data_IF_949134731555
#
_entry.id   IF_949134731555
#
_cell.length_a   1.000
_cell.length_b   1.000
_cell.length_c   1.000
_cell.angle_alpha   90.00
_cell.angle_beta   90.00
_cell.angle_gamma   90.00
#
_symmetry.space_group_name_H-M   'P 1'
#
loop_
_entity.id
_entity.type
_entity.pdbx_description
1 polymer ?
#
# COMPACT_ATOMS: atom_id res chain seq x y z
N UNK A 1 -8.87 -4.15 21.74
CA UNK A 1 -9.07 -3.29 20.09
C UNK A 1 -9.74 -4.65 19.62
N UNK A 2 -10.57 -4.03 18.72
CA UNK A 2 -11.48 -4.65 17.85
C UNK A 2 -10.97 -4.40 16.18
N UNK A 3 -10.99 -5.25 15.18
CA UNK A 3 -10.01 -4.93 14.47
C UNK A 3 -10.17 -3.77 13.56
N UNK A 4 -11.24 -3.34 13.57
CA UNK A 4 -11.54 -1.65 13.26
C UNK A 4 -10.91 -0.52 14.03
N UNK A 5 -10.33 -0.85 14.74
CA UNK A 5 -9.33 -0.26 15.41
C UNK A 5 -8.23 -0.07 14.98
N UNK A 6 -7.75 -1.50 14.72
CA UNK A 6 -6.13 -1.56 14.12
C UNK A 6 -5.99 -1.74 12.94
N UNK A 7 -7.40 -1.25 11.90
CA UNK A 7 -7.33 -0.90 10.51
C UNK A 7 -7.14 0.42 10.77
N UNK A 8 -7.44 1.36 11.13
CA UNK A 8 -7.63 2.92 11.71
C UNK A 8 -6.50 3.23 11.97
N UNK A 9 -5.78 2.31 12.97
CA UNK A 9 -4.75 3.06 14.00
C UNK A 9 -3.50 3.26 13.19
N UNK A 10 -2.94 2.68 12.21
CA UNK A 10 -1.70 3.26 11.52
C UNK A 10 -2.33 3.77 10.05
N UNK A 11 -0.93 4.21 9.82
CA UNK A 11 -0.87 4.61 7.99
C UNK A 11 -0.94 3.18 7.06
N UNK A 12 -1.63 2.88 6.59
CA UNK A 12 -1.86 1.63 5.50
C UNK A 12 0.09 0.95 5.08
N UNK A 13 0.21 0.09 5.10
CA UNK A 13 1.69 -0.08 5.32
C UNK A 13 2.41 0.53 6.07
N UNK A 14 2.41 1.22 7.18
CA UNK A 14 3.53 1.67 7.66
C UNK A 14 3.61 1.08 9.40
N UNK A 15 4.23 1.50 10.08
CA UNK A 15 4.31 1.30 11.73
C UNK A 15 4.14 2.91 12.13
N UNK A 16 3.90 3.76 11.30
CA UNK A 16 3.13 5.14 11.86
C UNK A 16 1.55 5.28 12.32
N UNK A 17 1.57 5.70 13.46
CA UNK A 17 0.43 5.59 14.05
C UNK A 17 -0.49 7.08 13.43
N UNK A 18 -1.74 7.19 12.94
CA UNK A 18 -2.41 8.14 12.13
C UNK A 18 -2.81 9.27 12.80
N UNK A 19 -3.10 9.49 13.73
CA UNK A 19 -3.14 10.12 14.73
C UNK A 19 -1.81 10.90 15.42
N UNK A 20 -0.74 10.57 15.66
CA UNK A 20 0.42 10.92 15.05
C UNK A 20 0.90 12.10 14.26
N UNK A 21 0.59 11.45 12.75
CA UNK A 21 1.06 11.94 11.61
C UNK A 21 -0.10 13.18 11.25
N UNK A 22 -1.12 13.63 12.08
CA UNK A 22 -2.32 14.49 12.10
C UNK A 22 -3.30 13.71 10.85
N UNK A 23 -3.57 12.65 10.89
CA UNK A 23 -5.34 11.78 10.46
C UNK A 23 -4.75 11.77 8.81
N UNK A 24 -3.60 12.24 8.56
CA UNK A 24 -3.70 11.78 7.10
C UNK A 24 -2.91 10.65 6.66
N UNK A 25 -3.31 10.62 4.91
CA UNK A 25 -3.14 9.68 4.56
C UNK A 25 -2.62 9.64 3.16
N UNK A 26 -2.11 8.20 2.52
CA UNK A 26 -2.18 8.51 0.92
C UNK A 26 -1.14 9.90 0.53
N UNK A 27 -1.21 9.93 -0.47
CA UNK A 27 -0.29 11.47 -1.01
C UNK A 27 -0.03 12.77 -0.11
N UNK A 28 -0.93 12.76 0.33
CA UNK A 28 -0.88 14.24 1.37
C UNK A 28 0.55 13.38 2.45
N UNK A 29 -0.31 12.66 3.05
CA UNK A 29 1.39 11.59 3.75
C UNK A 29 2.45 12.04 3.26
N UNK A 30 2.75 11.38 1.66
CA UNK A 30 3.74 11.30 1.03
C UNK A 30 4.27 12.30 0.72
N UNK A 31 3.41 13.84 0.34
CA UNK A 31 4.15 14.47 -0.07
C UNK A 31 4.60 15.75 1.33
N UNK A 32 4.17 15.74 2.81
CA UNK A 32 4.77 15.67 3.97
C UNK A 32 5.98 15.36 4.26
N UNK A 33 6.53 14.25 4.01
CA UNK A 33 7.45 13.37 4.07
C UNK A 33 8.34 14.26 3.46
N UNK A 34 7.98 14.33 1.88
CA UNK A 34 9.05 14.89 0.86
C UNK A 34 8.77 16.05 0.74
N UNK A 35 8.09 17.50 1.66
CA UNK A 35 7.88 18.52 1.00
C UNK A 35 9.02 19.27 0.91
N UNK A 36 10.31 19.14 1.59
CA UNK A 36 11.99 19.61 1.61
C UNK A 36 12.94 18.91 0.65
N UNK A 37 12.49 17.56 0.44
CA UNK A 37 13.59 16.54 -0.40
C UNK A 37 13.08 15.42 -1.19
N UNK A 38 13.76 15.89 -2.65
CA UNK A 38 13.11 14.81 -3.86
C UNK A 38 13.92 13.20 -3.56
N UNK A 39 14.41 12.93 -1.87
CA UNK A 39 14.35 11.70 -1.84
C UNK A 39 14.91 11.37 -0.31
N UNK A 40 14.79 10.30 0.34
CA UNK A 40 14.79 10.08 2.04
C UNK A 40 15.50 8.77 1.94
N UNK A 41 16.60 8.50 2.97
CA UNK A 41 17.70 7.46 3.26
C UNK A 41 17.06 6.21 3.73
N UNK A 42 17.78 5.38 3.26
CA UNK A 42 17.28 4.09 4.06
C UNK A 42 16.56 4.10 5.27
N UNK A 43 17.40 4.96 6.88
CA UNK A 43 17.29 5.04 8.03
C UNK A 43 15.70 5.77 7.95
N UNK A 44 15.63 6.42 7.30
CA UNK A 44 13.73 6.79 6.98
C UNK A 44 12.93 5.82 6.43
N UNK A 45 12.97 5.44 5.40
CA UNK A 45 11.99 4.38 5.09
C UNK A 45 12.46 2.95 5.82
N UNK A 46 12.72 2.62 6.62
CA UNK A 46 13.30 1.74 7.72
C UNK A 46 12.27 2.34 8.90
N UNK A 47 12.05 3.50 10.02
CA UNK A 47 11.28 3.96 10.77
C UNK A 47 9.91 4.41 9.83
N UNK A 48 9.39 4.71 9.01
CA UNK A 48 8.16 4.81 8.67
C UNK A 48 7.70 3.51 8.20
N UNK A 49 8.29 2.60 7.63
CA UNK A 49 7.76 1.50 7.07
C UNK A 49 7.81 0.30 8.31
N UNK A 50 8.75 0.19 8.63
CA UNK A 50 9.12 -0.63 9.54
C UNK A 50 10.17 -1.89 8.94
N UNK A 51 9.95 -1.83 7.44
CA UNK A 51 10.92 -2.97 6.87
C UNK A 51 12.43 -2.90 7.36
N UNK A 52 13.09 -4.02 7.45
CA UNK A 52 14.34 -4.03 7.43
C UNK A 52 15.53 -3.39 6.12
N UNK A 53 16.58 -3.11 6.36
CA UNK A 53 17.23 -2.98 5.36
C UNK A 53 18.07 -3.99 4.54
N UNK A 54 17.56 -5.38 4.93
CA UNK A 54 18.14 -6.19 4.38
C UNK A 54 17.29 -7.01 3.11
N UNK A 55 16.03 -6.96 4.15
CA UNK A 55 14.74 -6.80 3.43
C UNK A 55 14.64 -6.44 2.05
N UNK A 56 15.01 -5.04 2.01
CA UNK A 56 14.95 -4.20 1.06
C UNK A 56 15.51 -3.77 -0.39
N UNK A 57 17.29 -4.51 0.18
CA UNK A 57 17.99 -5.00 -0.47
C UNK A 57 17.80 -5.99 -1.24
N UNK A 58 17.06 -7.23 -0.51
CA UNK A 58 16.50 -8.06 -1.16
C UNK A 58 15.93 -7.67 -2.22
N UNK A 59 14.63 -7.27 -2.16
CA UNK A 59 13.71 -6.54 -3.04
C UNK A 59 14.38 -6.11 -4.18
N UNK A 60 15.19 -4.97 -3.78
CA UNK A 60 15.89 -4.69 -5.44
C UNK A 60 17.17 -5.47 -6.01
N UNK A 61 17.60 -6.81 -5.30
CA UNK A 61 18.26 -7.73 -5.93
C UNK A 61 16.95 -8.70 -7.08
N UNK A 62 16.39 -8.56 -6.04
CA UNK A 62 14.94 -9.58 -7.16
C UNK A 62 14.27 -9.08 -8.30
N UNK A 63 14.34 -7.35 -8.46
CA UNK A 63 13.68 -6.69 -9.44
C UNK A 63 12.26 -6.16 -9.02
N UNK A 64 12.00 -6.51 -7.52
CA UNK A 64 10.76 -5.77 -6.76
C UNK A 64 10.59 -4.39 -6.55
N UNK A 65 11.59 -3.63 -6.31
CA UNK A 65 12.11 -2.10 -6.32
C UNK A 65 13.12 -1.59 -7.24
N UNK A 66 12.77 -0.76 -7.81
CA UNK A 66 14.06 -0.07 -8.18
C UNK A 66 15.14 -0.15 -7.38
N UNK A 67 16.32 0.32 -8.02
CA UNK A 67 17.46 0.95 -7.21
C UNK A 67 17.54 2.41 -6.67
N UNK A 68 18.21 2.67 -5.76
CA UNK A 68 18.27 3.94 -5.24
C UNK A 68 18.87 4.32 -6.24
N UNK A 69 18.79 6.02 -6.08
CA UNK A 69 19.28 7.04 -6.83
C UNK A 69 20.11 8.06 -6.02
N UNK A 70 21.43 8.41 -6.14
CA UNK A 70 22.35 8.42 -5.03
C UNK A 70 22.30 8.15 -3.48
N UNK A 71 22.01 6.95 -3.17
CA UNK A 71 21.20 6.45 -2.17
C UNK A 71 20.28 6.47 -1.29
N UNK A 72 18.95 7.59 -2.41
CA UNK A 72 17.68 8.01 -1.94
C UNK A 72 16.62 7.19 -2.15
N UNK A 73 15.92 7.00 -1.68
CA UNK A 73 14.31 6.23 -2.48
C UNK A 73 13.45 7.50 -2.75
N UNK A 74 13.21 7.26 -3.81
CA UNK A 74 11.92 8.71 -4.04
C UNK A 74 10.81 8.43 -3.94
N UNK A 75 9.83 9.55 -3.58
CA UNK A 75 8.23 9.12 -3.63
C UNK A 75 7.78 7.71 -3.72
N UNK A 76 7.95 7.30 -5.34
CA UNK A 76 7.25 6.53 -5.62
C UNK A 76 7.93 5.25 -5.35
N UNK A 77 8.96 4.96 -4.88
CA UNK A 77 9.94 3.97 -4.27
C UNK A 77 9.07 3.92 -2.72
N UNK A 78 9.42 4.68 -2.19
CA UNK A 78 8.37 4.59 -0.36
C UNK A 78 6.99 3.78 -0.85
N UNK A 79 6.26 4.45 -1.82
CA UNK A 79 4.61 4.15 -2.11
C UNK A 79 4.81 2.89 -2.39
N UNK A 80 5.50 2.23 -2.98
CA UNK A 80 5.91 0.94 -3.30
C UNK A 80 6.13 -0.10 -2.40
N UNK A 81 7.04 0.36 -1.65
CA UNK A 81 7.21 -0.08 -0.56
C UNK A 81 6.25 -0.17 0.00
N UNK A 82 5.30 0.51 0.81
CA UNK A 82 4.35 0.80 1.63
C UNK A 82 3.16 -0.40 0.77
N UNK A 83 2.94 -0.60 -0.12
CA UNK A 83 2.07 -1.41 -0.78
C UNK A 83 2.68 -2.60 -0.85
N UNK A 84 3.77 -3.13 -1.00
CA UNK A 84 4.50 -4.61 -0.78
C UNK A 84 4.16 -4.99 0.78
N UNK A 85 4.60 -3.54 1.80
CA UNK A 85 4.89 -3.96 2.77
C UNK A 85 3.32 -4.34 3.60
N UNK A 86 1.85 -3.93 3.10
CA UNK A 86 1.11 -4.21 3.62
C UNK A 86 0.54 -5.51 2.91
N UNK A 87 0.90 -6.08 1.71
CA UNK A 87 0.68 -7.30 1.20
C UNK A 87 1.24 -8.27 1.55
N UNK A 88 2.57 -8.59 1.91
CA UNK A 88 3.47 -9.70 2.02
C UNK A 88 3.52 -10.24 3.51
N UNK A 89 2.07 -10.15 4.16
CA UNK A 89 1.97 -10.79 5.57
C UNK A 89 1.27 -12.37 4.86
N UNK A 90 0.16 -11.94 3.94
CA UNK A 90 -0.76 -12.86 3.23
C UNK A 90 -0.30 -13.43 2.29
N UNK A 91 0.35 -12.56 1.16
CA UNK A 91 0.63 -12.85 -0.05
C UNK A 91 2.04 -13.07 -0.52
N UNK A 92 2.51 -13.89 -1.78
CA UNK A 92 3.74 -14.32 -2.10
C UNK A 92 4.38 -12.96 -2.72
N UNK A 93 5.38 -12.96 -2.36
CA UNK A 93 6.47 -11.32 -2.85
C UNK A 93 6.19 -11.86 -4.79
N UNK A 94 6.54 -12.77 -4.88
CA UNK A 94 5.99 -13.17 -6.88
C UNK A 94 4.45 -12.72 -6.98
N UNK A 95 3.91 -12.99 -6.48
CA UNK A 95 2.34 -12.79 -6.74
C UNK A 95 1.91 -11.11 -6.74
N UNK A 96 2.58 -10.31 -5.41
CA UNK A 96 2.56 -8.70 -5.10
C UNK A 96 3.49 -8.39 -6.67
N UNK A 97 4.19 -8.42 -6.95
CA UNK A 97 5.50 -8.20 -8.30
C UNK A 97 4.64 -7.82 -9.34
N UNK A 98 4.14 -9.49 -9.53
CA UNK A 98 2.95 -9.72 -11.02
C UNK A 98 1.97 -9.02 -10.60
N UNK A 99 1.46 -8.81 -9.62
CA UNK A 99 0.06 -7.43 -9.73
C UNK A 99 0.34 -6.05 -10.02
N UNK A 100 1.88 -5.96 -9.34
CA UNK A 100 2.32 -4.44 -9.57
C UNK A 100 2.57 -4.22 -11.12
N UNK A 101 3.43 -5.16 -11.85
CA UNK A 101 3.95 -5.43 -13.23
C UNK A 101 2.64 -5.25 -13.71
N UNK A 102 1.47 -6.12 -13.57
CA UNK A 102 0.20 -5.86 -14.37
C UNK A 102 -0.56 -4.16 -14.72
N UNK A 103 0.00 -3.44 -13.34
CA UNK A 103 -0.51 -2.23 -13.57
C UNK A 103 0.60 -1.55 -14.38
N UNK A 104 1.99 -1.17 -14.13
CA UNK A 104 2.67 -0.54 -14.65
C UNK A 104 4.34 -1.03 -15.50
N UNK A 105 3.92 -2.24 -15.42
CA UNK A 105 5.15 -2.87 -16.59
C UNK A 105 6.59 -3.13 -15.36
N UNK A 106 7.41 -3.15 -15.99
CA UNK A 106 8.64 -2.94 -15.73
C UNK A 106 9.44 -2.10 -14.34
N UNK A 107 9.90 -2.12 -13.25
CA UNK A 107 9.92 -1.38 -12.18
C UNK A 107 11.12 -0.10 -12.77
N UNK A 108 12.01 -0.61 -13.61
CA UNK A 108 12.73 0.31 -14.35
C UNK A 108 12.74 0.85 -15.37
N UNK A 109 11.29 0.79 -15.92
CA UNK A 109 10.65 1.53 -16.93
C UNK A 109 9.09 1.84 -16.95
N UNK A 110 8.94 3.19 -16.65
CA UNK A 110 7.90 3.89 -16.15
C UNK A 110 7.39 3.92 -18.00
N UNK A 111 8.10 4.22 -18.41
CA UNK A 111 7.48 4.66 -20.07
C UNK A 111 5.76 4.25 -20.45
N UNK A 112 5.46 2.68 -20.07
CA UNK A 112 4.13 2.08 -20.05
C UNK A 112 3.04 2.02 -18.80
N UNK A 113 3.76 2.56 -17.50
CA UNK A 113 3.15 3.22 -16.27
C UNK A 113 1.73 3.90 -16.77
N UNK A 114 0.72 2.89 -16.50
CA UNK A 114 -0.95 3.61 -16.16
C UNK A 114 -0.59 4.36 -15.13
N UNK A 115 0.11 4.54 -14.00
CA UNK A 115 -0.22 5.38 -12.98
C UNK A 115 0.74 5.56 -12.37
N UNK A 116 1.47 6.53 -11.56
CA UNK A 116 2.54 6.38 -10.75
C UNK A 116 2.56 5.71 -9.11
N UNK A 117 3.56 5.35 -8.62
CA UNK A 117 3.33 3.96 -7.07
C UNK A 117 2.84 5.17 -6.07
N UNK A 118 2.71 6.27 -6.17
CA UNK A 118 2.09 7.42 -5.21
C UNK A 118 0.82 7.59 -5.56
N UNK A 119 0.39 7.59 -6.88
CA UNK A 119 -1.03 8.06 -7.01
C UNK A 119 -1.93 6.54 -6.77
N UNK A 120 -0.93 5.43 -6.84
CA UNK A 120 -2.10 4.41 -6.52
C UNK A 120 -2.08 3.68 -5.53
N UNK A 121 -0.98 4.35 -4.13
CA UNK A 121 -0.66 4.29 -2.71
C UNK A 121 -1.99 5.04 -2.32
N UNK A 122 -1.95 6.36 -3.08
CA UNK A 122 -3.29 7.40 -2.71
C UNK A 122 -4.38 7.16 -3.40
N UNK A 123 -5.04 6.11 -4.15
CA UNK A 123 -6.38 5.36 -4.01
C UNK A 123 -6.56 4.26 -3.37
N UNK A 124 -5.23 3.69 -3.06
CA UNK A 124 -5.74 2.55 -2.16
C UNK A 124 -6.01 2.73 -0.28
N UNK A 125 -5.47 3.61 -0.41
CA UNK A 125 -5.43 4.83 0.82
C UNK A 125 -7.36 5.06 1.05
N UNK A 126 -7.67 5.87 0.11
CA UNK A 126 -8.79 6.59 -0.30
C UNK A 126 -9.94 5.24 -0.54
N UNK A 127 -9.75 4.13 -0.77
CA UNK A 127 -10.61 2.88 -0.71
C UNK A 127 -10.94 2.45 0.56
N UNK A 128 -9.80 2.11 1.07
CA UNK A 128 -9.32 1.67 2.62
C UNK A 128 -10.25 2.84 3.95
N UNK A 129 -10.23 4.04 3.89
CA UNK A 129 -10.94 5.06 4.47
C UNK A 129 -12.27 5.26 4.03
N UNK A 130 -13.11 4.62 3.14
CA UNK A 130 -14.26 4.86 2.34
C UNK A 130 -14.57 3.48 2.96
N UNK A 131 -14.13 2.05 3.43
CA UNK A 131 -14.50 0.41 3.65
C UNK A 131 -14.56 0.74 5.21
N UNK A 132 -13.43 1.04 5.84
CA UNK A 132 -13.19 1.31 7.33
C UNK A 132 -14.36 1.33 8.11
N UNK A 133 -15.21 2.29 7.80
CA UNK A 133 -16.46 2.84 8.44
C UNK A 133 -17.73 1.73 8.46
N UNK A 134 -17.58 0.99 7.42
CA UNK A 134 -18.28 -0.64 6.59
C UNK A 134 -17.86 -1.62 7.34
N UNK A 135 -16.85 -1.77 8.22
CA UNK A 135 -16.16 -2.87 8.93
C UNK A 135 -15.53 -3.75 7.79
N UNK A 136 -15.02 -3.00 6.93
CA UNK A 136 -14.22 -3.74 5.83
C UNK A 136 -14.81 -4.18 4.50
N UNK A 137 -13.91 -4.92 4.13
CA UNK A 137 -14.40 -5.38 2.65
C UNK A 137 -15.43 -6.46 2.34
N UNK A 138 -15.03 -7.66 3.32
CA UNK A 138 -16.51 -8.90 3.89
C UNK A 138 -17.75 -7.99 4.57
N UNK A 139 -18.02 -6.90 4.60
CA UNK A 139 -19.18 -6.97 4.80
C UNK A 139 -19.87 -5.86 3.38
N UNK A 140 -19.37 -5.96 2.53
CA UNK A 140 -19.35 -5.31 0.82
C UNK A 140 -19.98 -6.37 -0.11
N UNK A 141 -21.20 -6.18 -0.78
CA UNK A 141 -21.21 -6.93 -2.05
C UNK A 141 -20.41 -6.45 -2.94
N UNK A 142 -20.71 -7.04 -3.99
CA UNK A 142 -19.28 -7.16 -5.43
C UNK A 142 -19.59 -5.94 -5.64
N UNK A 143 -20.64 -5.64 -6.21
CA UNK A 143 -21.52 -4.07 -6.45
C UNK A 143 -20.94 -2.86 -5.56
N UNK A 144 -21.17 -3.27 -4.25
CA UNK A 144 -20.67 -2.03 -3.72
C UNK A 144 -19.27 -1.66 -3.67
N UNK A 145 -18.79 -2.73 -3.44
CA UNK A 145 -16.84 -2.45 -3.79
C UNK A 145 -16.90 -2.15 -5.04
N UNK A 146 -17.33 -2.54 -6.04
CA UNK A 146 -16.58 -1.97 -7.43
C UNK A 146 -17.44 -0.31 -7.78
N UNK A 147 -18.32 0.29 -6.83
CA UNK A 147 -18.89 1.77 -6.83
C UNK A 147 -17.56 2.57 -5.82
N UNK A 148 -16.96 1.71 -5.11
CA UNK A 148 -16.46 2.36 -4.22
C UNK A 148 -14.74 2.98 -5.00
N UNK A 149 -14.23 1.96 -5.52
CA UNK A 149 -13.22 1.40 -5.99
C UNK A 149 -13.62 2.53 -7.16
N UNK A 150 -14.56 2.82 -8.16
CA UNK A 150 -14.88 3.60 -8.87
C UNK A 150 -14.95 4.95 -8.72
N UNK A 151 -15.43 5.36 -7.38
CA UNK A 151 -15.49 6.44 -6.99
C UNK A 151 -14.17 7.01 -6.40
N UNK A 152 -13.25 5.90 -6.14
CA UNK A 152 -12.27 6.42 -5.53
C UNK A 152 -10.98 6.94 -6.23
N UNK A 153 -11.07 6.46 -8.16
CA UNK A 153 -10.66 6.83 -9.29
C UNK A 153 -11.23 7.64 -10.00
N UNK A 154 -12.32 8.36 -9.33
CA UNK A 154 -13.06 9.45 -10.58
C UNK A 154 -12.13 10.65 -11.05
N UNK A 155 -11.13 10.70 -10.48
CA UNK A 155 -9.96 11.73 -11.27
C UNK A 155 -8.91 10.91 -11.80
N UNK A 156 -8.79 9.97 -12.13
CA UNK A 156 -7.93 8.84 -12.86
C UNK A 156 -8.34 9.28 -14.45
N UNK A 157 -7.34 9.80 -15.20
CA UNK A 157 -7.25 10.08 -16.46
C UNK A 157 -6.66 8.70 -17.56
N UNK A 158 -7.86 8.02 -17.84
CA UNK A 158 -7.83 6.60 -18.35
C UNK A 158 -7.02 7.26 -19.88
N UNK A 159 -5.43 6.72 -20.23
CA UNK A 159 -4.70 6.82 -21.34
C UNK A 159 -4.47 6.23 -22.39
N UNK A 160 -4.96 4.90 -22.17
CA UNK A 160 -5.12 3.87 -22.92
C UNK A 160 -6.21 3.03 -22.81
N UNK A 161 -7.32 2.63 -23.28
CA UNK A 161 -8.23 1.67 -23.27
C UNK A 161 -8.08 0.37 -22.70
N UNK A 162 -8.79 0.30 -21.30
CA UNK A 162 -9.04 -1.05 -20.60
C UNK A 162 -7.99 -0.26 -19.09
N UNK A 163 -6.88 0.77 -19.15
CA UNK A 163 -6.00 0.98 -18.44
C UNK A 163 -7.20 1.29 -16.90
N UNK A 164 -8.35 1.80 -16.92
CA UNK A 164 -9.06 2.24 -15.68
C UNK A 164 -9.37 0.66 -15.64
N UNK A 165 -9.91 -0.43 -16.08
CA UNK A 165 -10.50 -1.25 -15.93
C UNK A 165 -9.21 -2.17 -15.22
N UNK A 166 -7.92 -2.17 -15.70
CA UNK A 166 -6.93 -2.82 -14.76
C UNK A 166 -6.34 -2.73 -13.81
N UNK A 167 -6.72 -1.27 -13.36
CA UNK A 167 -6.24 -0.42 -12.30
C UNK A 167 -7.02 -0.93 -10.91
N UNK A 168 -8.47 -0.68 -11.18
CA UNK A 168 -9.66 -1.10 -10.93
C UNK A 168 -9.71 -2.12 -10.20
N UNK A 169 -9.08 -3.39 -11.09
CA UNK A 169 -9.33 -4.68 -10.89
C UNK A 169 -8.04 -4.95 -9.64
N UNK A 170 -6.40 -3.95 -9.55
CA UNK A 170 -5.68 -4.39 -9.07
C UNK A 170 -5.88 -3.46 -7.42
N UNK A 171 -6.87 -2.43 -7.56
CA UNK A 171 -6.93 -1.83 -6.21
C UNK A 171 -8.20 -3.07 -5.76
N UNK A 172 -8.88 -3.58 -6.16
CA UNK A 172 -9.64 -4.06 -5.36
C UNK A 172 -8.81 -5.31 -4.73
N UNK A 173 -7.81 -5.97 -5.70
CA UNK A 173 -7.09 -7.13 -5.08
C UNK A 173 -6.22 -6.59 -3.87
N UNK A 174 -5.82 -5.59 -4.14
CA UNK A 174 -4.62 -4.69 -2.78
C UNK A 174 -5.16 -4.53 -1.82
N UNK A 175 -6.55 -4.02 -1.77
CA UNK A 175 -7.62 -3.78 -0.68
C UNK A 175 -7.47 -4.75 0.13
N UNK A 176 -8.25 -5.88 -0.53
CA UNK A 176 -8.29 -7.23 0.09
C UNK A 176 -7.56 -8.23 0.48
N UNK A 177 -6.71 -7.87 0.01
CA UNK A 177 -5.31 -8.57 0.35
C UNK A 177 -4.66 -8.13 1.88
N UNK A 178 -4.63 -6.65 1.69
CA UNK A 178 -4.55 -5.85 2.90
C UNK A 178 -5.49 -6.10 3.83
N UNK A 179 -6.89 -5.99 4.15
CA UNK A 179 -7.11 -6.31 4.95
C UNK A 179 -7.30 -7.86 5.18
N UNK A 180 -6.96 -8.83 4.73
CA UNK A 180 -6.35 -10.05 5.00
C UNK A 180 -5.41 -10.19 5.87
N UNK A 181 -4.44 -9.47 5.34
CA UNK A 181 -2.78 -9.09 6.64
C UNK A 181 -3.29 -8.18 7.99
N UNK A 182 -4.08 -7.84 7.46
CA UNK A 182 -5.26 -7.34 9.47
C UNK A 182 -5.49 -8.14 9.97
N UNK A 183 -6.05 -9.27 9.53
CA UNK A 183 -7.42 -10.03 10.10
C UNK A 183 -5.68 -11.10 10.98
N UNK A 184 -5.06 -11.57 9.71
CA UNK A 184 -3.97 -12.42 10.18
C UNK A 184 -3.34 -11.92 11.17
N UNK A 185 -3.05 -10.62 11.34
CA UNK A 185 -2.20 -10.31 12.71
C UNK A 185 -3.24 -9.89 14.06
N UNK A 186 -4.74 -9.63 13.55
CA UNK A 186 -5.23 -9.79 14.57
C UNK A 186 -5.66 -11.17 15.39
N UNK A 187 -5.69 -12.46 14.64
CA UNK A 187 -5.81 -13.75 14.60
C UNK A 187 -4.40 -14.04 15.44
N UNK A 188 -3.14 -13.74 15.13
CA UNK A 188 -2.29 -14.31 15.89
C UNK A 188 -1.91 -13.28 17.41
N UNK A 189 -2.52 -12.07 17.24
CA UNK A 189 -2.71 -11.26 18.67
C UNK A 189 -3.44 -12.11 20.05
N UNK A 190 -4.46 -12.70 19.34
CA UNK A 190 -5.38 -13.28 20.22
C UNK A 190 -4.74 -14.77 20.73
N UNK A 191 -3.96 -14.90 19.95
CA UNK A 191 -3.51 -16.03 19.97
C UNK A 191 -2.20 -16.36 20.88
N UNK A 192 -1.57 -14.98 21.13
CA UNK A 192 -0.07 -14.72 21.97
C UNK A 192 -0.92 -14.66 23.34
N UNK A 193 -1.91 -14.06 23.41
CA UNK A 193 -2.64 -13.38 24.71
C UNK A 193 -2.95 -15.05 25.20
N UNK A 194 -3.77 -15.97 24.83
CA UNK A 194 -3.79 -17.32 25.19
C UNK A 194 -2.69 -17.83 25.61
N UNK A 195 -1.24 -17.61 25.27
CA UNK A 195 0.07 -18.00 25.87
C UNK A 195 0.44 -17.41 27.20
N UNK A 196 -0.04 -16.29 27.28
CA UNK A 196 0.59 -15.61 28.47
C UNK A 196 -0.63 -15.49 29.40
N UNK A 197 -2.09 -16.33 29.62
CA UNK A 197 -2.63 -16.30 30.83
C UNK A 197 -2.52 -18.02 31.65
#
# INVERSE_FOLDING_TARGET
MNLLEESDKYIPGTVLERDEMGGVSGLEFLNNIFFVTDGIMLSEVREISGVDGSTLQNWVKRGWLSGTVNKRYSKDQLARILIINMLRPTMQLERIDHLLHYINGDVEDTSDDIITESMLYEYVCRIIERISPMGGPGNLTREEMCGIVAQATDDYQEKMEGEAKRLRAALEIIVIAYYASLYAAHSAHLFEKLEEG
#
